data_IF_865401543963
#
_entry.id   IF_865401543963
#
_cell.length_a   1.000
_cell.length_b   1.000
_cell.length_c   1.000
_cell.angle_alpha   90.00
_cell.angle_beta   90.00
_cell.angle_gamma   90.00
#
_symmetry.space_group_name_H-M   'P 1'
#
loop_
_entity.id
_entity.type
_entity.pdbx_description
1 polymer ?
#
# COMPACT_ATOMS: atom_id res chain seq x y z
N UNK A 1 -6.46 -8.93 -17.85
CA UNK A 1 -5.01 -9.32 -17.57
C UNK A 1 -5.18 -10.19 -16.73
N UNK A 2 -4.49 -11.65 -16.47
CA UNK A 2 -4.48 -12.56 -15.60
C UNK A 2 -3.45 -12.26 -14.48
N UNK A 3 -4.23 -12.77 -13.09
CA UNK A 3 -3.04 -12.79 -12.36
C UNK A 3 -2.67 -14.34 -12.17
N UNK A 4 -1.67 -15.23 -11.50
CA UNK A 4 -0.97 -16.12 -11.67
C UNK A 4 -1.68 -17.52 -11.68
N UNK A 5 -3.19 -17.59 -11.61
CA UNK A 5 -3.90 -18.43 -11.84
C UNK A 5 -4.65 -18.43 -12.59
N UNK A 6 -5.11 -17.43 -13.62
CA UNK A 6 -5.24 -17.62 -14.63
C UNK A 6 -6.68 -17.00 -14.66
N UNK A 7 -7.16 -16.54 -13.61
CA UNK A 7 -8.58 -15.75 -13.26
C UNK A 7 -8.45 -14.18 -13.88
N UNK A 8 -9.75 -13.80 -14.38
CA UNK A 8 -9.71 -12.48 -14.93
C UNK A 8 -9.33 -11.16 -13.41
N UNK A 9 -8.72 -10.67 -13.73
CA UNK A 9 -8.52 -9.14 -12.61
C UNK A 9 -9.32 -8.03 -13.09
N UNK A 10 -9.86 -8.27 -12.14
CA UNK A 10 -10.51 -6.54 -12.10
C UNK A 10 -9.76 -5.45 -11.88
N UNK A 11 -8.62 -5.37 -11.21
CA UNK A 11 -7.55 -4.28 -10.92
C UNK A 11 -7.22 -4.19 -11.94
N UNK A 12 -6.43 -5.07 -12.64
CA UNK A 12 -6.01 -5.48 -13.89
C UNK A 12 -6.45 -4.49 -14.97
N UNK A 13 -7.81 -4.61 -15.10
CA UNK A 13 -8.32 -4.38 -15.77
C UNK A 13 -8.79 -2.79 -16.33
N UNK A 14 -9.22 -2.77 -14.91
CA UNK A 14 -9.54 -1.07 -14.20
C UNK A 14 -8.33 -0.29 -15.00
N UNK A 15 -6.89 -0.71 -14.07
CA UNK A 15 -5.91 -0.26 -14.38
C UNK A 15 -5.18 0.30 -15.78
N UNK A 16 -5.33 -0.91 -16.68
CA UNK A 16 -5.57 -0.72 -18.40
C UNK A 16 -6.04 0.47 -19.16
N UNK A 17 -7.55 0.35 -18.46
CA UNK A 17 -8.62 1.32 -19.17
C UNK A 17 -8.05 2.29 -18.46
N UNK A 18 -7.55 2.50 -17.34
CA UNK A 18 -7.26 4.48 -17.29
C UNK A 18 -6.09 4.81 -17.75
N UNK A 19 -4.59 3.80 -17.89
CA UNK A 19 -3.57 4.09 -18.53
C UNK A 19 -3.87 4.31 -19.78
N UNK A 20 -4.84 3.63 -20.66
CA UNK A 20 -5.36 3.97 -22.15
C UNK A 20 -5.71 5.68 -22.26
N UNK A 21 -6.48 5.88 -21.39
CA UNK A 21 -7.21 7.01 -20.97
C UNK A 21 -6.68 8.14 -20.92
N UNK A 22 -5.51 8.19 -20.59
CA UNK A 22 -4.10 8.96 -19.75
C UNK A 22 -3.55 9.42 -21.11
N UNK A 23 -3.50 8.07 -22.15
CA UNK A 23 -2.53 8.30 -23.29
C UNK A 23 -3.29 8.89 -24.55
N UNK A 24 -4.68 8.62 -24.50
CA UNK A 24 -5.66 9.63 -25.38
C UNK A 24 -5.84 11.20 -24.71
N UNK A 25 -5.90 11.25 -23.49
CA UNK A 25 -5.85 12.43 -23.10
C UNK A 25 -4.65 13.37 -23.40
N UNK A 26 -3.24 12.65 -23.46
CA UNK A 26 -2.01 13.73 -23.46
C UNK A 26 -1.63 13.77 -24.99
N UNK A 27 -2.13 12.31 -25.67
CA UNK A 27 -1.81 12.74 -27.59
C UNK A 27 -2.68 13.17 -27.88
N UNK A 28 -3.36 13.67 -27.47
CA UNK A 28 -4.86 14.73 -27.87
C UNK A 28 -5.54 13.34 -28.93
N UNK A 29 -5.47 12.43 -28.64
CA UNK A 29 -6.43 11.18 -29.83
C UNK A 29 -7.28 11.62 -30.44
N UNK A 30 -7.96 12.05 -31.76
CA UNK A 30 -9.35 11.42 -32.24
C UNK A 30 -10.18 10.78 -31.57
N UNK A 31 -11.26 11.27 -31.00
CA UNK A 31 -12.24 10.28 -30.23
C UNK A 31 -12.83 9.12 -31.82
N UNK A 32 -12.70 9.29 -32.73
CA UNK A 32 -12.88 8.51 -33.81
C UNK A 32 -11.63 6.95 -34.10
N UNK A 33 -10.69 7.02 -33.66
CA UNK A 33 -8.98 6.33 -33.64
C UNK A 33 -9.15 5.48 -32.08
N UNK A 34 -9.82 6.07 -31.11
CA UNK A 34 -9.26 5.84 -29.73
C UNK A 34 -9.83 4.10 -29.60
N UNK A 35 -10.69 3.22 -30.34
CA UNK A 35 -11.06 2.27 -29.96
C UNK A 35 -10.07 1.01 -30.60
N UNK A 36 -9.71 1.60 -32.23
CA UNK A 36 -8.37 0.86 -32.67
C UNK A 36 -7.40 0.87 -32.25
N UNK A 37 -6.80 2.84 -31.90
CA UNK A 37 -5.94 2.55 -30.86
C UNK A 37 -5.70 1.64 -29.52
N UNK A 38 -6.75 1.78 -28.95
CA UNK A 38 -6.92 0.74 -27.82
C UNK A 38 -6.49 -0.90 -28.02
N UNK A 39 -6.88 -1.02 -28.32
CA UNK A 39 -7.21 -2.34 -29.08
C UNK A 39 -6.46 -3.28 -29.74
N UNK A 40 -5.53 -2.31 -30.08
CA UNK A 40 -3.64 -3.04 -30.90
C UNK A 40 -2.71 -3.31 -30.09
N UNK A 41 -3.05 -2.39 -28.15
CA UNK A 41 -2.35 -2.48 -27.04
C UNK A 41 -2.59 -4.06 -26.64
N UNK A 42 -4.06 -4.47 -26.95
CA UNK A 42 -4.48 -5.98 -25.96
C UNK A 42 -3.43 -7.14 -26.37
N UNK A 43 -2.97 -7.76 -25.25
CA UNK A 43 -1.92 -9.16 -25.63
C UNK A 43 -2.95 -9.94 -24.58
N UNK A 44 -2.76 -11.49 -25.49
CA UNK A 44 -2.87 -12.86 -25.23
C UNK A 44 -4.28 -12.65 -25.40
N UNK A 45 -5.18 -13.44 -23.97
CA UNK A 45 -6.58 -13.80 -23.73
C UNK A 45 -7.34 -12.38 -24.38
N UNK A 46 -6.91 -11.10 -23.81
CA UNK A 46 -7.51 -9.80 -24.07
C UNK A 46 -8.06 -9.87 -25.51
N UNK A 47 -6.66 -10.04 -26.39
CA UNK A 47 -6.97 -9.54 -27.72
C UNK A 47 -7.32 -10.84 -28.51
N UNK A 48 -7.55 -12.31 -28.10
CA UNK A 48 -8.33 -13.05 -28.52
C UNK A 48 -10.03 -12.91 -28.45
N UNK A 49 -9.90 -12.63 -27.13
CA UNK A 49 -11.52 -12.15 -27.09
C UNK A 49 -12.22 -11.09 -27.70
N UNK A 50 -11.13 -9.67 -27.97
CA UNK A 50 -11.76 -8.94 -28.83
C UNK A 50 -11.54 -9.16 -30.61
N UNK A 51 -10.52 -9.89 -30.72
CA UNK A 51 -11.16 -10.56 -31.98
C UNK A 51 -12.09 -11.50 -32.69
N UNK A 52 -12.40 -12.04 -31.53
CA UNK A 52 -14.01 -12.77 -31.41
C UNK A 52 -15.31 -11.76 -31.37
N UNK A 53 -14.82 -10.44 -30.07
CA UNK A 53 -15.87 -9.74 -31.08
C UNK A 53 -15.94 -9.08 -32.09
N UNK A 54 -15.08 -8.60 -32.48
CA UNK A 54 -15.07 -7.95 -33.97
C UNK A 54 -15.71 -8.52 -35.05
N UNK A 55 -15.66 -10.16 -35.30
CA UNK A 55 -16.27 -11.03 -36.05
C UNK A 55 -17.68 -11.07 -35.67
N UNK A 56 -17.94 -11.07 -34.33
CA UNK A 56 -19.61 -10.91 -34.89
C UNK A 56 -19.97 -9.72 -34.85
N UNK A 57 -19.32 -8.30 -34.25
CA UNK A 57 -19.77 -6.80 -34.64
C UNK A 57 -19.92 -6.65 -36.24
N UNK A 58 -19.08 -7.05 -36.83
CA UNK A 58 -17.87 -7.11 -38.23
C UNK A 58 -17.79 -5.64 -38.16
N UNK A 59 -17.26 -5.09 -39.62
CA UNK A 59 -16.36 -3.90 -39.85
C UNK A 59 -17.00 -2.98 -39.31
N UNK A 60 -18.12 -2.38 -39.78
CA UNK A 60 -18.94 -1.01 -39.61
C UNK A 60 -19.39 -1.22 -38.11
N UNK A 61 -19.66 -2.10 -37.54
CA UNK A 61 -20.10 -2.28 -35.96
C UNK A 61 -19.06 -1.86 -35.03
N UNK A 62 -18.03 -2.20 -35.54
CA UNK A 62 -16.07 -1.48 -34.79
C UNK A 62 -15.69 -0.59 -35.17
N UNK A 63 -16.36 0.22 -36.60
CA UNK A 63 -15.91 1.17 -36.78
C UNK A 63 -16.90 2.24 -36.03
N UNK A 64 -18.09 2.20 -36.01
CA UNK A 64 -19.24 3.29 -35.40
C UNK A 64 -19.30 2.78 -33.77
N UNK A 65 -18.04 2.13 -33.17
CA UNK A 65 -18.03 1.83 -31.95
C UNK A 65 -17.47 3.15 -30.98
N UNK A 66 -18.00 3.35 -29.73
CA UNK A 66 -17.10 4.93 -29.31
C UNK A 66 -16.22 4.31 -28.17
N UNK A 67 -15.53 4.96 -27.93
CA UNK A 67 -14.58 4.21 -26.66
C UNK A 67 -15.46 3.85 -25.45
N UNK A 68 -16.82 4.53 -25.31
CA UNK A 68 -17.22 4.37 -23.79
C UNK A 68 -17.82 2.79 -24.52
N UNK A 69 -18.21 2.73 -25.61
CA UNK A 69 -19.23 1.65 -25.52
C UNK A 69 -18.36 0.39 -25.60
N UNK A 70 -17.11 0.64 -26.04
CA UNK A 70 -15.55 -0.56 -25.97
C UNK A 70 -15.67 -0.72 -24.34
N UNK A 71 -15.53 0.26 -23.22
CA UNK A 71 -14.89 0.37 -22.00
C UNK A 71 -15.79 -0.61 -21.15
N UNK A 72 -17.87 0.04 -21.78
CA UNK A 72 -18.16 -1.23 -21.23
C UNK A 72 -18.12 -2.49 -21.65
N UNK A 73 -18.11 -3.14 -22.34
CA UNK A 73 -18.25 -4.31 -22.83
C UNK A 73 -16.99 -4.64 -22.49
N UNK A 74 -16.21 -3.97 -22.42
CA UNK A 74 -14.58 -4.89 -21.96
C UNK A 74 -14.70 -4.55 -20.32
N UNK A 75 -15.25 -3.93 -19.45
CA UNK A 75 -15.79 -4.41 -17.98
C UNK A 75 -16.65 -5.16 -17.42
N UNK A 76 -17.41 -5.34 -18.48
CA UNK A 76 -18.33 -6.56 -18.22
C UNK A 76 -17.99 -7.80 -18.25
N UNK A 77 -17.03 -7.89 -19.18
CA UNK A 77 -16.21 -9.28 -19.85
C UNK A 77 -14.51 -9.44 -18.49
N UNK A 78 -14.18 -8.22 -18.07
CA UNK A 78 -13.07 -8.28 -17.52
C UNK A 78 -13.25 -8.10 -16.20
N UNK A 79 -14.51 -7.96 -15.83
CA UNK A 79 -14.88 -7.36 -14.34
C UNK A 79 -16.06 -7.85 -14.12
N UNK A 80 -16.65 -9.24 -13.91
CA UNK A 80 -17.82 -9.56 -13.90
C UNK A 80 -18.40 -9.52 -12.77
N UNK A 81 -19.82 -9.51 -12.11
CA UNK A 81 -20.05 -8.75 -10.90
C UNK A 81 -19.75 -9.81 -9.70
N UNK A 82 -19.53 -11.43 -9.67
CA UNK A 82 -19.40 -12.28 -9.25
C UNK A 82 -17.75 -11.76 -8.84
N UNK A 83 -16.69 -11.25 -9.02
CA UNK A 83 -15.52 -10.97 -8.56
C UNK A 83 -15.09 -9.83 -8.05
N UNK A 84 -16.28 -8.76 -8.50
CA UNK A 84 -16.48 -7.81 -7.96
C UNK A 84 -16.67 -7.84 -6.61
N UNK A 85 -18.16 -8.96 -6.37
CA UNK A 85 -18.62 -9.13 -4.99
C UNK A 85 -17.59 -9.44 -4.03
N UNK A 86 -16.49 -10.84 -4.51
CA UNK A 86 -15.64 -11.54 -3.99
C UNK A 86 -14.64 -10.41 -3.47
N UNK A 87 -14.03 -9.58 -4.46
CA UNK A 87 -13.85 -8.51 -3.61
C UNK A 87 -14.07 -7.78 -2.79
N UNK A 88 -15.32 -7.23 -2.73
CA UNK A 88 -16.19 -6.58 -1.71
C UNK A 88 -16.31 -7.32 -0.40
N UNK A 89 -16.29 -8.85 -0.37
CA UNK A 89 -16.11 -9.34 0.41
C UNK A 89 -15.14 -9.75 1.39
N UNK A 90 -13.97 -9.60 0.37
CA UNK A 90 -12.24 -9.43 1.12
C UNK A 90 -12.13 -8.67 2.00
N UNK A 91 -12.61 -7.10 0.87
CA UNK A 91 -12.45 -6.14 1.64
C UNK A 91 -13.17 -6.05 2.86
N UNK A 92 -14.22 -5.83 3.23
CA UNK A 92 -15.02 -6.05 4.74
C UNK A 92 -14.16 -7.07 5.52
N UNK A 93 -13.54 -8.37 4.91
CA UNK A 93 -12.74 -8.82 6.21
C UNK A 93 -11.16 -9.00 5.88
N UNK A 94 -10.93 -8.03 5.41
CA UNK A 94 -9.19 -7.64 5.18
C UNK A 94 -8.72 -6.89 6.60
N UNK A 95 -7.68 -7.95 6.95
CA UNK A 95 -6.62 -7.17 8.32
C UNK A 95 -5.33 -6.97 8.30
N UNK A 96 -4.37 -6.56 8.27
CA UNK A 96 -3.31 -6.27 8.11
C UNK A 96 -2.25 -7.17 9.10
N UNK A 97 -1.77 -8.03 8.72
CA UNK A 97 -1.20 -9.32 8.91
C UNK A 97 0.50 -9.34 9.15
N UNK A 98 1.33 -9.26 8.15
CA UNK A 98 2.79 -8.53 8.33
C UNK A 98 3.31 -7.97 6.84
N UNK A 99 1.96 -6.96 6.09
CA UNK A 99 2.45 -6.18 5.90
C UNK A 99 2.77 -4.50 6.31
N UNK A 100 4.00 -4.44 5.55
CA UNK A 100 4.03 -2.51 6.61
C UNK A 100 2.82 -1.67 6.21
N UNK A 101 2.81 -0.77 6.39
CA UNK A 101 1.73 0.19 6.50
C UNK A 101 1.62 0.93 5.07
N UNK A 102 2.82 0.82 4.11
CA UNK A 102 3.08 1.44 2.96
C UNK A 102 1.95 0.52 1.86
N UNK A 103 2.43 -0.93 2.21
CA UNK A 103 1.65 -2.17 1.68
C UNK A 103 -0.20 -2.26 2.05
N UNK A 104 -0.05 -2.41 3.27
CA UNK A 104 -1.61 -2.16 3.70
C UNK A 104 -2.52 -1.18 3.12
N UNK A 105 -1.62 0.24 3.09
CA UNK A 105 -2.25 1.31 2.29
C UNK A 105 -2.88 1.14 0.94
N UNK A 106 -1.50 0.67 -0.14
CA UNK A 106 -1.92 0.26 -1.37
C UNK A 106 -2.72 -0.72 -1.93
N UNK A 107 -2.63 -1.87 -0.58
CA UNK A 107 -4.01 -3.11 -0.88
C UNK A 107 -5.08 -1.89 -0.51
N UNK A 108 -5.63 -1.39 0.72
CA UNK A 108 -6.56 -0.59 0.83
C UNK A 108 -7.37 -0.06 -0.41
N UNK A 109 -6.54 1.09 -0.65
CA UNK A 109 -6.86 1.79 -2.00
C UNK A 109 -7.38 0.66 -3.29
N UNK A 110 -6.19 -0.20 -3.67
CA UNK A 110 -6.86 -0.71 -5.15
C UNK A 110 -7.89 -1.66 -4.26
N UNK A 111 -8.45 -2.07 -3.55
CA UNK A 111 -9.79 -2.69 -3.31
C UNK A 111 -10.55 -1.81 -2.62
N UNK A 112 -10.40 -0.68 -2.67
CA UNK A 112 -11.65 0.62 -2.44
C UNK A 112 -12.08 1.31 -3.62
N UNK A 113 -11.04 0.80 -4.64
CA UNK A 113 -11.81 1.25 -6.43
C UNK A 113 -13.32 0.25 -6.38
N UNK A 114 -13.24 -1.02 -6.06
CA UNK A 114 -14.41 -1.47 -6.30
C UNK A 114 -15.55 -1.44 -5.06
N UNK A 115 -15.54 -0.84 -3.84
CA UNK A 115 -16.25 -0.68 -2.71
C UNK A 115 -16.87 0.99 -2.81
N UNK A 116 -17.09 1.18 -3.62
CA UNK A 116 -17.46 2.58 -3.94
C UNK A 116 -19.00 3.19 -2.99
N UNK A 117 -19.76 2.05 -3.05
CA UNK A 117 -20.98 2.21 -2.24
C UNK A 117 -20.85 1.73 -0.82
N UNK A 118 -19.67 1.36 -0.49
CA UNK A 118 -19.24 1.47 0.79
C UNK A 118 -18.52 2.37 1.76
N UNK A 119 -18.11 3.32 0.46
CA UNK A 119 -16.65 4.31 1.10
C UNK A 119 -17.43 5.55 0.39
N UNK A 120 -18.64 6.13 1.01
CA UNK A 120 -19.26 7.20 0.07
C UNK A 120 -19.07 8.50 0.89
N UNK A 121 -18.73 7.69 2.48
CA UNK A 121 -18.07 9.37 3.41
C UNK A 121 -16.78 9.42 4.04
N UNK A 122 -15.82 10.08 4.11
CA UNK A 122 -14.62 10.20 4.78
C UNK A 122 -14.96 9.31 5.92
N UNK A 123 -15.81 9.54 6.70
CA UNK A 123 -16.06 8.49 7.91
C UNK A 123 -15.62 7.12 7.60
N UNK A 124 -17.07 6.76 6.14
CA UNK A 124 -17.00 5.42 5.82
C UNK A 124 -15.36 4.77 5.49
N UNK A 125 -14.36 5.69 5.20
CA UNK A 125 -12.80 5.77 4.67
C UNK A 125 -11.78 5.37 6.11
N UNK A 126 -12.01 6.61 6.65
CA UNK A 126 -11.37 6.29 8.08
C UNK A 126 -11.67 5.06 9.04
N UNK A 127 -13.34 4.77 9.16
CA UNK A 127 -13.85 3.57 10.42
C UNK A 127 -13.10 2.29 9.22
N UNK A 128 -12.94 1.94 7.64
CA UNK A 128 -12.60 0.81 7.14
C UNK A 128 -11.45 0.74 6.88
N UNK A 129 -10.49 1.76 6.58
CA UNK A 129 -8.87 2.00 6.98
C UNK A 129 -8.43 1.31 8.71
N UNK A 130 -8.95 1.83 9.65
CA UNK A 130 -8.57 1.48 10.80
C UNK A 130 -9.24 0.45 11.06
N UNK A 131 -10.01 -0.35 10.67
CA UNK A 131 -10.53 -1.85 10.92
C UNK A 131 -9.50 -2.75 9.99
N UNK A 132 -9.14 -2.41 9.06
CA UNK A 132 -7.75 -3.48 8.67
C UNK A 132 -6.95 -3.15 9.35
N UNK A 133 -6.31 -2.09 9.88
CA UNK A 133 -4.94 -2.03 10.61
C UNK A 133 -5.27 -2.52 11.94
N UNK A 134 -3.90 -3.41 12.40
CA UNK A 134 -3.36 -4.23 13.40
C UNK A 134 -3.93 -3.79 14.28
N UNK A 135 -4.00 -3.96 15.75
CA UNK A 135 -4.48 -4.04 17.03
C UNK A 135 -3.34 -2.96 17.63
N UNK A 136 -2.29 -3.23 17.13
CA UNK A 136 -1.34 -2.28 17.91
C UNK A 136 -1.38 -1.11 17.28
N UNK A 137 -1.29 -0.98 16.24
CA UNK A 137 -1.74 0.64 15.66
C UNK A 137 -3.09 0.92 16.42
N UNK A 138 -3.95 0.45 16.03
CA UNK A 138 -5.68 1.13 16.36
C UNK A 138 -5.76 1.00 17.80
N UNK A 139 -5.11 0.27 18.88
CA UNK A 139 -5.45 0.78 20.55
C UNK A 139 -4.18 2.37 21.01
N UNK A 140 -3.67 2.73 19.45
CA UNK A 140 -3.30 4.25 20.00
C UNK A 140 -4.01 5.31 19.52
N UNK A 141 -4.50 5.16 18.06
CA UNK A 141 -5.79 6.45 17.40
C UNK A 141 -6.92 5.81 17.63
N UNK A 142 -7.42 6.90 17.79
CA UNK A 142 -9.03 6.87 18.11
C UNK A 142 -9.52 6.93 17.05
N UNK A 143 -10.26 6.05 15.80
CA UNK A 143 -11.24 7.03 14.33
C UNK A 143 -11.75 8.20 14.73
N UNK A 144 -12.17 8.85 15.95
CA UNK A 144 -13.04 9.55 16.42
C UNK A 144 -12.04 10.99 16.34
N UNK A 145 -10.96 10.68 16.35
CA UNK A 145 -10.17 11.71 16.87
C UNK A 145 -9.39 12.10 15.45
N UNK A 146 -9.76 11.26 14.25
CA UNK A 146 -8.86 11.75 12.95
C UNK A 146 -10.20 12.58 12.16
N UNK A 147 -9.94 13.82 11.21
CA UNK A 147 -10.92 14.71 10.94
C UNK A 147 -11.03 13.95 9.38
N UNK A 148 -9.63 13.46 8.76
CA UNK A 148 -9.25 12.54 7.72
C UNK A 148 -8.70 11.84 7.33
N UNK A 149 -8.90 10.38 6.65
CA UNK A 149 -8.20 9.50 6.24
C UNK A 149 -6.63 9.62 6.18
N UNK A 150 -6.68 10.66 5.34
CA UNK A 150 -5.20 11.10 6.09
C UNK A 150 -3.98 11.43 6.97
N UNK A 151 -5.30 11.93 7.95
CA UNK A 151 -4.19 12.14 9.52
C UNK A 151 -4.26 10.63 9.99
N UNK A 152 -5.36 9.68 10.03
CA UNK A 152 -5.01 8.35 10.01
C UNK A 152 -3.51 7.53 9.17
N UNK A 153 -3.78 7.99 8.30
CA UNK A 153 -2.65 7.27 7.65
C UNK A 153 -0.99 7.78 7.36
N UNK A 154 -0.90 8.34 7.77
CA UNK A 154 -0.12 9.95 8.45
C UNK A 154 0.33 8.85 9.97
N UNK A 155 -0.23 8.86 10.81
CA UNK A 155 0.22 8.88 12.04
C UNK A 155 0.96 6.89 12.24
N UNK A 156 0.38 6.34 11.69
CA UNK A 156 1.28 5.05 11.79
C UNK A 156 3.00 4.90 11.18
N UNK A 157 3.07 5.87 10.09
CA UNK A 157 4.30 6.44 9.60
C UNK A 157 5.39 7.17 10.45
N UNK A 158 5.04 7.78 11.20
CA UNK A 158 5.30 8.84 12.15
C UNK A 158 6.03 8.15 12.69
N UNK A 159 5.04 6.71 13.38
CA UNK A 159 5.87 5.93 15.03
C UNK A 159 6.51 5.24 14.79
N UNK A 160 6.16 4.54 13.25
CA UNK A 160 7.71 3.37 13.05
C UNK A 160 8.63 4.11 12.88
N UNK A 161 8.89 5.94 12.00
CA UNK A 161 9.58 6.28 12.03
C UNK A 161 10.61 6.47 13.47
N UNK A 162 9.96 6.87 14.52
CA UNK A 162 10.12 7.36 15.69
C UNK A 162 10.60 6.36 16.37
N UNK A 163 9.95 4.67 16.04
CA UNK A 163 10.67 3.21 16.46
C UNK A 163 12.11 3.13 15.82
N UNK A 164 12.02 3.59 14.48
CA UNK A 164 13.27 3.48 14.05
C UNK A 164 14.38 4.07 14.58
N UNK A 165 14.19 6.01 14.76
CA UNK A 165 15.57 6.12 15.28
C UNK A 165 15.75 6.25 16.65
N UNK A 166 14.95 5.74 17.69
CA UNK A 166 15.31 5.06 19.27
C UNK A 166 15.97 3.98 19.26
N UNK A 167 15.76 3.05 17.95
CA UNK A 167 16.43 1.72 17.97
C UNK A 167 18.20 2.30 17.32
N UNK A 168 18.36 2.87 16.15
CA UNK A 168 19.44 3.75 15.58
C UNK A 168 20.37 4.25 16.89
N UNK A 169 19.21 5.40 18.00
CA UNK A 169 20.01 6.03 19.05
C UNK A 169 20.75 4.95 20.32
N UNK A 170 20.20 3.71 20.42
CA UNK A 170 20.05 2.90 21.44
C UNK A 170 21.52 2.00 20.79
N UNK A 171 21.48 1.95 19.25
CA UNK A 171 22.81 1.61 18.42
C UNK A 171 23.88 1.81 18.64
N UNK A 172 23.77 3.06 18.47
CA UNK A 172 24.99 4.07 18.50
C UNK A 172 25.64 3.99 19.72
N UNK A 173 24.68 4.12 20.81
CA UNK A 173 25.10 4.52 22.57
C UNK A 173 26.10 3.02 22.65
N UNK A 174 25.19 1.54 22.51
CA UNK A 174 26.42 0.28 22.31
C UNK A 174 27.46 0.14 21.79
N UNK A 175 27.33 1.01 20.50
CA UNK A 175 28.87 0.91 19.92
C UNK A 175 29.61 2.00 20.24
N UNK A 176 29.26 3.01 21.27
CA UNK A 176 30.36 4.18 22.11
C UNK A 176 30.55 3.23 23.27
N UNK A 177 29.72 2.49 23.72
CA UNK A 177 30.07 2.19 24.96
C UNK A 177 31.12 0.85 24.93
N UNK A 178 31.10 0.49 23.68
CA UNK A 178 32.14 -0.76 23.39
C UNK A 178 33.19 -0.40 22.82
N UNK A 179 33.57 1.33 22.29
CA UNK A 179 34.76 1.93 21.62
C UNK A 179 35.46 2.41 22.44
N UNK A 180 35.22 2.70 23.91
CA UNK A 180 35.71 3.80 25.01
C UNK A 180 37.01 2.75 25.72
N UNK A 181 38.02 3.34 25.61
CA UNK A 181 38.96 2.23 26.64
C UNK A 181 38.97 3.12 27.80
N UNK A 182 38.60 1.64 29.17
CA UNK A 182 38.12 2.03 30.45
C UNK A 182 39.43 2.17 31.11
N UNK A 183 40.32 3.41 31.35
CA UNK A 183 41.40 3.76 32.18
C UNK A 183 40.97 3.24 33.74
N UNK A 184 41.73 2.27 34.00
CA UNK A 184 42.04 0.85 35.05
C UNK A 184 42.88 1.93 35.93
N UNK A 185 41.82 2.52 36.81
CA UNK A 185 42.40 3.33 38.35
C UNK A 185 43.55 1.94 39.36
N UNK A 186 44.44 2.04 39.61
CA UNK A 186 45.04 1.25 40.43
C UNK A 186 44.86 1.63 41.77
N UNK A 187 44.16 0.90 43.05
CA UNK A 187 44.27 0.98 43.92
C UNK A 187 45.26 0.37 44.37
N UNK A 188 46.13 1.26 45.48
CA UNK A 188 46.90 0.93 46.25
C UNK A 188 46.50 1.05 47.84
N UNK A 189 47.19 -0.60 48.43
CA UNK A 189 46.54 -1.28 49.70
C UNK A 189 47.55 -0.18 50.29
N UNK A 190 46.94 -0.32 51.74
CA UNK A 190 47.96 0.60 52.81
C UNK A 190 48.68 -0.66 53.86
N UNK A 191 49.84 -0.64 54.54
CA UNK A 191 50.33 -1.40 54.90
C UNK A 191 49.92 -0.76 56.61
N UNK A 192 50.00 -1.83 58.03
CA UNK A 192 49.57 -1.91 58.86
C UNK A 192 50.38 -0.54 60.01
N UNK A 193 49.76 -0.73 61.19
CA UNK A 193 50.11 -0.16 62.44
C UNK A 193 51.36 -1.44 63.04
N UNK A 194 52.52 -0.11 62.98
CA UNK A 194 53.33 -0.53 64.25
C UNK A 194 53.49 1.11 65.24
N UNK A 195 53.13 0.70 66.27
CA UNK A 195 53.29 1.34 67.54
C UNK A 195 54.91 1.74 68.30
N UNK A 196 55.59 2.63 68.30
CA UNK A 196 56.75 2.77 69.16
C UNK A 196 57.08 4.38 69.55
N UNK A 197 57.14 3.91 70.76
CA UNK A 197 57.35 5.24 71.85
C UNK A 197 58.30 6.81 72.10
N UNK A 198 58.06 7.51 72.18
CA UNK A 198 58.14 8.67 73.19
C UNK A 198 59.60 9.64 72.04
N UNK A 199 59.28 11.15 72.82
CA UNK A 199 60.40 12.14 73.36
C UNK A 199 60.44 13.33 72.27
N UNK A 200 59.52 14.71 72.78
CA UNK A 200 60.19 15.92 73.44
C UNK A 200 61.48 15.99 73.13
N UNK A 201 61.84 17.11 72.29
CA UNK A 201 61.69 18.53 73.22
C UNK A 201 61.42 19.88 71.75
#
# INVERSE_FOLDING_TARGET
>A
MKNEMGEVDPLESHRWISGIEIVFQTSHSDPTDEVNYATTLLRGRAKDWWDARKQEKGKEGVKAMMWQDFKTIFLQHFCPQSTIDKIKEEFLTMRQKDESIDQIIGMFFDRAKFCTDLLRTERDWIISYHLMLKAEYREYISPSKCETLQSLINWPREQEMELLRSVERGEKQKAEVITTPVKKTKYVTPPKKENFKTKVF
#
